data_IF_019437467978
#
_entry.id   IF_019437467978
#
_cell.length_a   1.000
_cell.length_b   1.000
_cell.length_c   1.000
_cell.angle_alpha   90.00
_cell.angle_beta   90.00
_cell.angle_gamma   90.00
#
_symmetry.space_group_name_H-M   'P 1'
#
loop_
_entity.id
_entity.type
_entity.pdbx_description
1 polymer ?
#
# COMPACT_ATOMS: atom_id res chain seq x y z
N UNK A 1 -4.45 -25.96 48.82
CA UNK A 1 -5.02 -24.36 47.93
C UNK A 1 -4.43 -24.24 47.36
N UNK A 2 -3.73 -24.69 45.73
CA UNK A 2 -2.86 -24.03 44.71
C UNK A 2 -3.21 -23.36 44.41
N UNK A 3 -3.96 -21.71 44.52
CA UNK A 3 -3.80 -20.84 43.41
C UNK A 3 -3.84 -20.83 41.96
N UNK A 4 -3.94 -21.40 41.48
CA UNK A 4 -3.44 -21.53 39.54
C UNK A 4 -3.58 -20.22 39.02
N UNK A 5 -2.35 -19.78 39.43
CA UNK A 5 -1.99 -18.28 38.52
C UNK A 5 -2.21 -18.43 37.40
N UNK A 6 -3.33 -18.51 36.58
CA UNK A 6 -3.32 -18.18 35.05
C UNK A 6 -3.17 -16.52 34.41
N UNK A 7 -1.91 -17.01 34.29
CA UNK A 7 -0.92 -15.50 32.91
C UNK A 7 -1.78 -15.48 32.08
N UNK A 8 -2.62 -14.42 32.01
CA UNK A 8 -3.43 -14.05 31.17
C UNK A 8 -2.40 -13.76 29.93
N UNK A 9 -2.17 -15.04 28.40
CA UNK A 9 -1.13 -14.52 27.75
C UNK A 9 -1.87 -13.76 27.26
N UNK A 10 -1.64 -12.29 25.98
CA UNK A 10 -2.04 -11.98 25.27
C UNK A 10 -2.13 -12.77 24.08
N UNK A 11 -3.49 -13.27 23.24
CA UNK A 11 -3.46 -13.80 22.23
C UNK A 11 -3.39 -12.72 21.12
N UNK A 12 -2.63 -12.65 20.35
CA UNK A 12 -2.64 -12.02 19.09
C UNK A 12 -2.25 -12.61 17.62
N UNK A 13 -3.52 -13.13 17.17
CA UNK A 13 -3.43 -13.92 16.33
C UNK A 13 -2.78 -13.12 14.82
N UNK A 14 -1.93 -14.17 13.96
CA UNK A 14 -1.28 -12.74 12.74
C UNK A 14 -2.33 -12.43 11.55
N UNK A 15 -2.35 -11.00 11.31
CA UNK A 15 -2.95 -10.29 10.36
C UNK A 15 -3.08 -10.87 8.91
N UNK A 16 -3.79 -11.37 8.37
CA UNK A 16 -3.72 -11.62 7.15
C UNK A 16 -3.22 -10.74 6.00
N UNK A 17 -2.79 -11.06 4.92
CA UNK A 17 -2.14 -10.67 4.08
C UNK A 17 -2.84 -9.78 3.32
N UNK A 18 -4.44 -9.63 3.30
CA UNK A 18 -5.27 -8.58 2.44
C UNK A 18 -5.33 -7.65 3.34
N UNK A 19 -4.94 -7.60 4.90
CA UNK A 19 -5.60 -6.50 6.13
C UNK A 19 -4.25 -5.91 5.79
N UNK A 20 -2.75 -6.25 5.66
CA UNK A 20 -1.69 -6.15 5.21
C UNK A 20 -1.39 -4.78 4.60
N UNK A 21 -1.99 -5.68 3.21
CA UNK A 21 -1.94 -4.67 2.11
C UNK A 21 -2.73 -3.63 1.85
N UNK A 22 -4.06 -4.19 2.64
CA UNK A 22 -5.35 -2.84 2.72
C UNK A 22 -4.54 -1.57 3.80
N UNK A 23 -3.97 -1.92 4.31
CA UNK A 23 -3.33 -0.91 5.33
C UNK A 23 -2.20 0.04 4.96
N UNK A 24 -1.24 -1.17 4.30
CA UNK A 24 -0.28 -0.40 3.31
C UNK A 24 -0.73 0.39 2.97
N UNK A 25 -1.63 0.50 1.97
CA UNK A 25 -2.08 1.18 0.74
C UNK A 25 -2.77 2.80 1.61
N UNK A 26 -3.25 1.91 2.35
CA UNK A 26 -4.05 3.74 3.12
C UNK A 26 -3.13 4.53 4.07
N UNK A 27 -2.07 3.43 4.32
CA UNK A 27 -0.91 4.62 4.87
C UNK A 27 0.14 5.79 3.61
N UNK A 28 -0.21 4.71 2.74
CA UNK A 28 0.82 5.29 1.78
C UNK A 28 -0.30 6.38 1.20
N UNK A 29 -1.18 6.50 0.92
CA UNK A 29 -2.23 7.70 0.43
C UNK A 29 -2.35 8.62 1.61
N UNK A 30 -2.24 8.47 3.12
CA UNK A 30 -2.37 9.31 3.98
C UNK A 30 -0.92 10.02 3.55
N UNK A 31 0.00 9.28 3.45
CA UNK A 31 1.11 9.29 3.13
C UNK A 31 1.80 11.06 2.28
N UNK A 32 1.25 10.34 1.24
CA UNK A 32 0.74 11.38 -0.39
C UNK A 32 -0.08 12.18 0.02
N UNK A 33 -1.06 12.62 0.68
CA UNK A 33 -2.42 13.74 1.11
C UNK A 33 -1.15 14.66 2.23
N UNK A 34 -0.63 14.40 2.97
CA UNK A 34 0.13 15.24 4.02
C UNK A 34 1.59 15.78 3.51
N UNK A 35 2.16 15.28 2.30
CA UNK A 35 3.00 15.46 1.60
C UNK A 35 2.68 16.50 0.74
N UNK A 36 1.50 16.55 -0.07
CA UNK A 36 0.61 17.66 -0.93
C UNK A 36 0.38 18.80 -0.11
N UNK A 37 -0.34 18.34 1.18
CA UNK A 37 -0.89 19.45 1.91
C UNK A 37 0.18 20.12 2.60
N UNK A 38 1.36 19.71 2.85
CA UNK A 38 2.80 20.73 4.00
C UNK A 38 3.03 21.08 2.70
N UNK A 39 3.35 20.65 1.16
CA UNK A 39 3.80 21.83 0.07
C UNK A 39 3.49 22.64 0.18
N UNK A 40 1.98 22.90 0.15
CA UNK A 40 1.14 24.19 0.29
C UNK A 40 1.88 25.14 1.27
N UNK A 41 2.33 25.04 2.32
CA UNK A 41 3.26 25.85 3.04
C UNK A 41 5.15 26.25 2.58
N UNK A 42 4.94 25.94 1.11
CA UNK A 42 6.32 26.41 1.12
C UNK A 42 5.89 27.84 0.58
N UNK A 43 6.84 28.80 0.50
CA UNK A 43 6.89 30.10 -0.11
C UNK A 43 6.48 29.95 -1.48
N UNK A 44 5.84 30.91 -1.77
CA UNK A 44 5.56 30.79 -3.25
C UNK A 44 4.68 30.27 -3.99
N UNK A 45 4.17 28.84 -3.37
CA UNK A 45 3.43 27.67 -3.94
C UNK A 45 1.73 28.10 -4.06
N UNK A 46 1.80 29.31 -3.03
CA UNK A 46 0.20 29.59 -2.93
C UNK A 46 -0.25 30.86 -3.89
N UNK A 47 0.74 31.51 -4.13
CA UNK A 47 1.14 32.83 -4.60
C UNK A 47 0.70 31.94 -7.00
N UNK A 48 1.46 30.83 -6.58
CA UNK A 48 1.60 30.61 -8.03
C UNK A 48 0.10 29.68 -8.14
N UNK A 49 -0.48 29.01 -7.33
CA UNK A 49 -1.71 28.12 -7.71
C UNK A 49 -3.04 29.38 -7.83
N UNK A 50 -2.69 30.77 -7.67
CA UNK A 50 -3.37 31.86 -7.09
C UNK A 50 -3.67 32.48 -9.06
N UNK A 51 -2.41 32.35 -9.49
CA UNK A 51 -2.25 32.97 -10.71
C UNK A 51 -2.47 31.74 -11.24
N UNK A 52 -2.49 30.74 -11.17
CA UNK A 52 -3.15 29.66 -12.17
C UNK A 52 -1.90 28.39 -12.42
N UNK A 53 -0.59 28.34 -11.58
CA UNK A 53 0.22 27.44 -11.54
C UNK A 53 0.06 26.12 -10.80
N UNK A 54 0.84 25.48 -11.18
CA UNK A 54 1.27 24.15 -10.25
C UNK A 54 2.26 23.92 -10.18
N UNK A 55 3.41 23.89 -10.17
CA UNK A 55 4.88 23.86 -10.44
C UNK A 55 4.89 24.06 -11.99
N UNK A 56 5.19 24.06 -13.06
CA UNK A 56 5.15 24.28 -13.97
C UNK A 56 4.02 23.97 -15.19
N UNK A 57 2.72 23.89 -14.67
CA UNK A 57 2.17 23.42 -15.57
C UNK A 57 1.05 24.38 -15.52
N UNK A 58 0.20 25.09 -16.33
CA UNK A 58 -1.00 25.47 -16.00
C UNK A 58 -2.36 24.98 -15.51
N UNK A 59 -3.00 25.31 -14.38
CA UNK A 59 -4.10 24.35 -13.88
C UNK A 59 -5.22 24.42 -15.10
N UNK A 60 -5.63 23.21 -15.20
CA UNK A 60 -6.65 22.86 -16.30
C UNK A 60 -7.39 21.52 -15.61
N UNK A 61 -8.62 21.72 -15.98
CA UNK A 61 -9.20 20.28 -15.79
C UNK A 61 -8.87 19.18 -16.12
N UNK A 62 -8.38 19.40 -17.33
CA UNK A 62 -7.76 17.80 -17.92
C UNK A 62 -6.37 17.81 -16.96
N UNK A 63 -5.53 18.36 -16.59
CA UNK A 63 -4.48 18.55 -15.46
C UNK A 63 -4.89 17.80 -14.03
N UNK A 64 -6.07 18.25 -13.51
CA UNK A 64 -6.37 17.55 -12.49
C UNK A 64 -7.25 16.26 -12.26
N UNK A 65 -7.80 16.30 -13.69
CA UNK A 65 -8.53 14.79 -14.20
C UNK A 65 -7.31 13.66 -14.03
N UNK A 66 -6.10 14.10 -14.73
CA UNK A 66 -4.94 13.47 -14.61
C UNK A 66 -4.22 13.32 -14.01
N UNK A 67 -4.14 13.72 -12.12
CA UNK A 67 -3.67 13.46 -11.33
C UNK A 67 -4.51 13.08 -10.39
N UNK A 68 -6.03 13.29 -10.34
CA UNK A 68 -6.83 12.52 -9.95
C UNK A 68 -6.96 10.96 -9.92
N UNK A 69 -7.13 10.93 -11.62
CA UNK A 69 -6.83 9.31 -12.13
C UNK A 69 -5.81 8.67 -11.44
N UNK A 70 -4.67 9.44 -12.02
CA UNK A 70 -3.18 8.68 -11.20
C UNK A 70 -3.57 8.23 -9.56
N UNK A 71 -4.13 9.10 -8.86
CA UNK A 71 -3.98 8.85 -7.31
C UNK A 71 -5.56 7.68 -7.02
N UNK A 72 -6.31 7.93 -7.92
CA UNK A 72 -7.52 6.92 -7.63
C UNK A 72 -6.75 5.22 -8.05
N UNK A 73 -5.65 5.22 -8.88
CA UNK A 73 -5.50 3.81 -8.30
C UNK A 73 -4.86 3.04 -7.28
N UNK A 74 -4.00 3.98 -6.76
CA UNK A 74 -3.94 3.48 -4.66
C UNK A 74 -4.93 3.79 -3.74
N UNK A 75 -5.91 4.70 -3.88
CA UNK A 75 -7.30 4.53 -3.14
C UNK A 75 -7.81 3.41 -3.77
N UNK A 76 -8.12 2.71 -4.66
CA UNK A 76 -9.14 1.78 -5.05
C UNK A 76 -7.69 0.11 -4.52
N UNK A 77 -6.81 0.51 -4.70
CA UNK A 77 -5.92 -0.35 -4.35
C UNK A 77 -6.42 -0.93 -2.44
N UNK A 78 -6.58 -0.04 -1.85
CA UNK A 78 -7.40 -0.33 -0.80
C UNK A 78 -8.45 -1.25 -0.31
N UNK A 79 -9.59 -1.23 -1.49
CA UNK A 79 -10.61 -1.83 -1.50
C UNK A 79 -10.63 -3.16 -2.39
N UNK A 80 -9.47 -3.02 -3.40
CA UNK A 80 -9.35 -3.89 -3.77
C UNK A 80 -8.35 -5.55 -3.46
N UNK A 81 -7.22 -4.78 -2.50
CA UNK A 81 -6.56 -5.63 -1.63
C UNK A 81 -7.26 -6.64 -0.66
N UNK A 82 -8.79 -6.04 -0.27
CA UNK A 82 -9.69 -7.14 0.60
C UNK A 82 -10.65 -7.47 -0.09
N UNK A 83 -11.13 -7.39 -1.71
CA UNK A 83 -12.24 -7.98 -2.24
C UNK A 83 -11.60 -8.94 -3.75
N UNK A 84 -10.44 -8.66 -4.39
CA UNK A 84 -9.94 -9.49 -5.21
C UNK A 84 -9.59 -10.78 -5.05
N UNK A 85 -9.65 -11.84 -5.95
CA UNK A 85 -9.35 -13.46 -5.82
C UNK A 85 -7.86 -13.05 -5.33
N UNK A 86 -7.42 -13.90 -4.68
CA UNK A 86 -5.43 -14.22 -4.05
C UNK A 86 -4.73 -14.33 -5.30
N UNK A 87 -4.67 -14.72 -6.33
CA UNK A 87 -3.77 -14.95 -7.75
C UNK A 87 -3.91 -13.13 -8.24
N UNK A 88 -5.61 -13.07 -8.61
CA UNK A 88 -5.18 -11.33 -9.21
C UNK A 88 -4.84 -10.40 -8.17
N UNK A 89 -5.37 -10.53 -6.94
CA UNK A 89 -4.65 -9.53 -6.01
C UNK A 89 -3.29 -9.46 -5.57
N UNK A 90 -2.84 -10.59 -5.64
CA UNK A 90 -1.16 -10.86 -5.29
C UNK A 90 -0.71 -9.66 -6.94
N UNK A 91 -1.15 -10.48 -8.29
CA UNK A 91 -0.60 -9.99 -9.44
C UNK A 91 -0.86 -8.25 -9.67
N UNK A 92 -1.72 -7.70 -8.70
CA UNK A 92 -1.65 -6.40 -8.94
C UNK A 92 -1.49 -5.54 -7.82
N UNK A 93 -1.18 -5.96 -6.63
CA UNK A 93 -0.23 -5.10 -5.73
C UNK A 93 1.32 -5.42 -6.29
N UNK A 94 1.63 -6.28 -7.23
CA UNK A 94 3.12 -6.51 -7.35
C UNK A 94 3.27 -5.16 -8.51
N UNK A 95 2.56 -5.29 -9.25
CA UNK A 95 2.38 -4.38 -10.69
C UNK A 95 1.91 -3.06 -10.29
N UNK A 96 0.78 -2.41 -9.16
CA UNK A 96 0.64 -1.01 -9.07
C UNK A 96 2.30 -0.46 -8.23
N UNK A 97 2.04 -1.70 -7.15
CA UNK A 97 3.21 -0.75 -6.50
C UNK A 97 5.02 -0.95 -6.85
N UNK A 98 5.03 -1.72 -8.06
CA UNK A 98 6.12 -1.55 -8.98
C UNK A 98 6.33 0.24 -9.76
N UNK A 99 4.98 -0.23 -10.23
CA UNK A 99 4.86 1.15 -11.37
C UNK A 99 4.93 2.88 -10.13
N UNK A 100 4.84 2.24 -8.94
CA UNK A 100 4.39 3.45 -8.01
C UNK A 100 5.89 4.08 -7.32
N UNK A 101 6.88 2.91 -7.24
CA UNK A 101 8.34 3.29 -7.32
C UNK A 101 8.87 4.73 -7.61
N UNK A 102 8.65 4.74 -9.17
CA UNK A 102 9.34 5.74 -10.25
C UNK A 102 8.17 6.75 -9.90
N UNK A 103 6.97 7.22 -9.64
CA UNK A 103 6.07 7.62 -9.66
C UNK A 103 6.70 8.57 -8.33
N UNK A 104 6.47 7.86 -7.11
CA UNK A 104 7.41 8.53 -5.71
C UNK A 104 8.54 9.58 -6.31
N UNK A 105 9.37 8.89 -6.71
CA UNK A 105 10.73 8.91 -7.00
C UNK A 105 10.73 10.14 -7.88
N UNK A 106 9.93 10.55 -8.75
CA UNK A 106 9.59 11.74 -9.93
C UNK A 106 9.17 12.85 -9.18
N UNK A 107 8.33 12.35 -7.64
CA UNK A 107 7.93 13.83 -7.29
C UNK A 107 8.69 14.52 -6.66
N UNK A 108 10.13 13.98 -6.22
CA UNK A 108 10.98 14.88 -5.38
C UNK A 108 12.00 15.41 -6.60
N UNK A 109 11.87 15.33 -7.61
CA UNK A 109 13.16 15.12 -8.81
C UNK A 109 13.03 17.15 -8.66
N UNK A 110 14.03 17.48 -8.89
CA UNK A 110 14.51 19.55 -8.83
C UNK A 110 13.91 19.64 -7.72
N UNK A 111 12.93 19.15 -6.95
CA UNK A 111 13.08 20.18 -5.88
C UNK A 111 13.86 20.69 -4.58
N UNK A 112 14.19 21.88 -4.15
CA UNK A 112 14.96 22.42 -3.26
C UNK A 112 14.81 21.42 -1.91
N UNK A 113 13.91 21.46 -1.20
CA UNK A 113 13.60 20.79 0.37
C UNK A 113 13.86 19.19 0.37
N UNK A 114 15.45 19.62 -0.26
CA UNK A 114 15.63 17.99 -0.09
C UNK A 114 15.58 16.69 1.09
N UNK A 115 15.50 17.36 2.27
CA UNK A 115 14.97 16.94 3.72
C UNK A 115 13.36 16.76 4.09
N UNK A 116 12.40 17.28 3.41
CA UNK A 116 11.53 17.11 3.31
C UNK A 116 10.85 15.85 2.38
N UNK A 117 11.29 16.22 0.94
CA UNK A 117 11.15 15.09 -0.10
C UNK A 117 11.84 14.13 0.12
N UNK A 118 12.96 14.43 0.68
CA UNK A 118 13.66 12.50 0.88
C UNK A 118 13.59 11.97 2.37
N UNK A 119 12.75 12.46 3.03
CA UNK A 119 11.79 11.86 4.09
C UNK A 119 10.59 11.25 3.36
N UNK A 120 9.49 12.09 2.91
CA UNK A 120 8.79 11.60 1.95
C UNK A 120 8.92 10.05 1.08
N UNK A 121 9.81 10.56 0.00
CA UNK A 121 9.96 9.24 -0.83
C UNK A 121 10.34 8.23 0.56
N UNK A 122 11.84 8.15 1.08
CA UNK A 122 12.28 7.21 2.01
C UNK A 122 10.99 6.34 2.54
N UNK A 123 9.76 7.08 3.42
CA UNK A 123 8.64 6.31 3.77
C UNK A 123 7.85 5.70 2.67
N UNK A 124 7.58 6.39 1.68
CA UNK A 124 6.95 6.19 0.46
C UNK A 124 7.25 4.67 -0.21
N UNK A 125 8.78 4.73 -0.82
CA UNK A 125 9.37 3.65 -1.16
C UNK A 125 9.41 2.10 0.12
N UNK A 126 9.41 2.72 1.04
CA UNK A 126 9.29 1.79 2.60
C UNK A 126 8.04 1.16 2.42
N UNK A 127 6.78 1.70 2.58
CA UNK A 127 5.68 1.32 2.14
C UNK A 127 5.41 0.49 0.80
N UNK A 128 5.25 0.92 -0.20
CA UNK A 128 5.88 0.39 -1.90
C UNK A 128 6.84 -1.28 -1.70
N UNK A 129 7.80 -1.11 -0.56
CA UNK A 129 9.03 -2.72 -0.01
C UNK A 129 8.02 -3.15 0.44
N UNK A 130 7.51 -2.79 1.60
CA UNK A 130 6.28 -3.84 2.46
C UNK A 130 5.48 -4.22 1.63
N UNK A 131 4.58 -3.52 0.74
CA UNK A 131 3.56 -4.19 -0.25
C UNK A 131 4.09 -5.29 -1.28
N UNK A 132 5.20 -4.69 -1.54
CA UNK A 132 5.81 -5.95 -2.79
C UNK A 132 6.29 -7.08 -2.21
N UNK A 133 7.16 -7.02 -0.60
CA UNK A 133 7.51 -8.55 -0.13
C UNK A 133 6.06 -8.85 0.34
N UNK A 134 5.24 -8.50 1.02
CA UNK A 134 4.06 -8.72 1.31
C UNK A 134 2.97 -9.86 0.50
N UNK A 135 2.91 -9.12 -1.01
CA UNK A 135 2.54 -9.85 -2.30
C UNK A 135 3.38 -10.96 -2.35
N UNK A 136 4.56 -10.63 -2.50
CA UNK A 136 5.67 -11.76 -3.08
C UNK A 136 5.59 -12.93 -2.13
N UNK A 137 5.48 -12.82 -0.85
CA UNK A 137 5.29 -13.93 -0.05
C UNK A 137 3.66 -14.30 0.31
N UNK A 138 2.91 -14.51 -0.33
CA UNK A 138 2.31 -14.56 -0.51
C UNK A 138 1.86 -16.31 0.21
N UNK A 139 1.26 -16.69 1.37
CA UNK A 139 1.27 -18.12 1.30
C UNK A 139 0.49 -19.06 0.09
N UNK A 140 0.39 -19.93 -0.11
CA UNK A 140 0.70 -21.18 -0.82
C UNK A 140 -0.20 -21.85 -0.06
N UNK A 141 -1.52 -22.61 -0.36
CA UNK A 141 -2.27 -23.45 0.02
C UNK A 141 -1.99 -24.61 -0.29
N UNK A 142 -0.94 -25.80 -0.19
CA UNK A 142 -0.16 -26.93 -0.86
C UNK A 142 -1.32 -27.27 -0.42
N UNK A 143 -1.90 -27.85 -1.67
CA UNK A 143 -3.25 -28.99 -1.91
C UNK A 143 -2.62 -30.71 -1.02
N UNK A 144 -2.85 -30.88 0.25
CA UNK A 144 -2.57 -31.69 0.77
C UNK A 144 -3.52 -32.90 0.33
N UNK A 145 -2.96 -33.59 -0.97
CA UNK A 145 -3.53 -34.87 -1.31
C UNK A 145 -4.52 -35.82 -0.66
N UNK A 146 -5.56 -35.84 -0.31
CA UNK A 146 -7.00 -36.29 0.44
C UNK A 146 -6.52 -37.74 -0.62
N UNK A 147 -5.42 -38.17 0.50
CA UNK A 147 -5.32 -39.77 0.26
C UNK A 147 -6.29 -40.63 1.30
N UNK A 148 -7.39 -40.84 0.73
CA UNK A 148 -9.06 -41.49 1.56
C UNK A 148 -8.28 -42.53 1.39
N UNK A 149 -7.94 -43.04 3.07
CA UNK A 149 -8.24 -44.41 3.88
C UNK A 149 -9.41 -45.73 3.32
N UNK A 150 -9.28 -45.94 1.44
CA UNK A 150 -9.72 -46.78 0.99
C UNK A 150 -9.38 -47.86 1.48
N UNK A 151 -8.38 -48.39 2.35
CA UNK A 151 -7.46 -49.47 2.46
C UNK A 151 -8.31 -50.42 3.77
N UNK A 152 -8.69 -50.13 4.72
CA UNK A 152 -9.31 -50.44 6.10
C UNK A 152 -10.75 -51.26 6.04
N UNK A 153 -11.20 -51.01 4.99
CA UNK A 153 -12.46 -51.94 5.48
C UNK A 153 -12.67 -53.34 4.26
N UNK A 154 -11.24 -53.85 3.60
CA UNK A 154 -11.33 -54.99 3.21
C UNK A 154 -10.95 -56.44 4.27
N UNK A 155 -10.22 -55.87 5.80
CA UNK A 155 -9.93 -57.09 6.69
C UNK A 155 -10.67 -57.07 8.06
N UNK A 156 -12.29 -57.27 7.72
CA UNK A 156 -13.21 -57.91 8.66
C UNK A 156 -14.40 -58.48 7.99
#
# INVERSE_FOLDING_TARGET
MSADTQTTALHDPPASVRAKLAAAWTSFMFLYIYVDYFALYKPGVIDDILVGFVWEFDISQTLLTAFLTLMAIPILMVMLSMTLPARVNRAANLVVASLYIPVSVFNGAGESWTSFYGLSIGLEVLLLAFILRSAWTWPRTSSASSTTPAAQLRRA
#
